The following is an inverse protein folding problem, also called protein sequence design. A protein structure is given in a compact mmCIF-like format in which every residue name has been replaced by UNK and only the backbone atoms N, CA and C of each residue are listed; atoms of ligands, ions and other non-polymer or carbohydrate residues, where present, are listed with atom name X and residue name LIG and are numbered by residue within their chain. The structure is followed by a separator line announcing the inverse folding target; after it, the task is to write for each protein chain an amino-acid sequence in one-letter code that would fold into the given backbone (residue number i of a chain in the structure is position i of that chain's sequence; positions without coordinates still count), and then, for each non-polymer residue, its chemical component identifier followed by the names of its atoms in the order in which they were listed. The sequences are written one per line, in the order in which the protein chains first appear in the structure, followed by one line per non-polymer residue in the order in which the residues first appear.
data_IF_104154240198
#
_entry.id   IF_104154240198
#
_cell.length_a   1.000
_cell.length_b   1.000
_cell.length_c   1.000
_cell.angle_alpha   90.00
_cell.angle_beta   90.00
_cell.angle_gamma   90.00
#
_symmetry.space_group_name_H-M   'P 1'
#
loop_
_entity.id
_entity.type
_entity.pdbx_description
1 polymer ?
#
# COMPACT_ATOMS: atom_id res chain seq x y z
N UNK A 1 -11.72 -16.85 -19.61
CA UNK A 1 -11.50 -15.56 -17.98
C UNK A 1 -10.33 -14.56 -18.54
N UNK A 2 -11.24 -13.53 -18.15
CA UNK A 2 -10.82 -12.40 -18.86
C UNK A 2 -9.40 -12.23 -18.12
N UNK A 3 -7.71 -11.95 -18.63
CA UNK A 3 -7.11 -10.98 -18.21
C UNK A 3 -7.16 -9.97 -17.59
N UNK A 4 -6.88 -10.36 -16.13
CA UNK A 4 -6.64 -9.28 -15.18
C UNK A 4 -6.00 -8.27 -16.02
N UNK A 5 -6.07 -6.62 -16.65
CA UNK A 5 -4.98 -6.29 -17.12
C UNK A 5 -5.06 -5.38 -15.83
N UNK A 6 -3.43 -5.81 -15.77
CA UNK A 6 -2.92 -4.38 -14.80
C UNK A 6 -2.40 -3.32 -15.23
N UNK A 7 -2.51 -1.81 -14.67
CA UNK A 7 -2.45 -0.75 -15.05
C UNK A 7 -1.13 -0.59 -14.86
N UNK A 8 0.33 -0.02 -15.50
CA UNK A 8 1.05 0.16 -14.95
C UNK A 8 1.17 1.75 -14.51
N UNK A 9 1.99 2.22 -13.68
CA UNK A 9 2.18 3.43 -12.63
C UNK A 9 3.36 3.61 -12.17
N UNK A 10 4.00 4.77 -12.95
CA UNK A 10 5.74 5.07 -12.32
C UNK A 10 5.24 6.20 -11.13
N UNK A 11 6.11 5.75 -10.23
CA UNK A 11 6.24 6.81 -9.13
C UNK A 11 7.59 7.38 -8.98
N UNK A 12 7.79 8.54 -8.02
CA UNK A 12 9.05 8.98 -7.33
C UNK A 12 9.14 8.50 -6.43
N UNK A 13 10.16 8.28 -5.50
CA UNK A 13 10.50 7.45 -4.02
C UNK A 13 12.29 8.36 -3.93
N UNK A 14 12.53 9.02 -2.85
CA UNK A 14 13.77 8.73 -2.43
C UNK A 14 14.65 7.79 -2.34
N UNK A 15 15.87 7.79 -2.89
CA UNK A 15 17.01 6.43 -3.02
C UNK A 15 17.20 5.49 -1.92
N UNK A 16 16.90 6.05 -1.00
CA UNK A 16 17.27 5.34 0.57
C UNK A 16 15.55 4.43 0.27
N UNK A 17 14.52 5.02 -0.17
CA UNK A 17 13.35 4.22 0.85
C UNK A 17 13.34 3.11 -1.05
N UNK A 18 13.72 3.02 -1.99
CA UNK A 18 14.17 2.40 -3.15
C UNK A 18 14.98 1.04 -2.44
N UNK A 19 15.88 1.48 -1.79
CA UNK A 19 17.32 0.54 -1.13
C UNK A 19 16.31 -0.51 -0.07
N UNK A 20 15.83 0.48 0.48
CA UNK A 20 14.52 -0.56 1.71
C UNK A 20 13.37 -1.38 1.29
N UNK A 21 12.98 -1.00 0.27
CA UNK A 21 12.16 -1.74 -0.69
C UNK A 21 12.72 -3.09 -1.52
N UNK A 22 13.79 -2.72 -1.72
CA UNK A 22 14.53 -3.91 -2.27
C UNK A 22 15.23 -5.16 -1.42
N UNK A 23 15.66 -4.53 -0.46
CA UNK A 23 15.54 -5.32 0.94
C UNK A 23 14.63 -6.14 1.09
N UNK A 24 13.57 -5.42 1.67
CA UNK A 24 12.24 -6.22 1.90
C UNK A 24 11.60 -7.20 1.02
N UNK A 25 11.76 -7.10 -0.11
CA UNK A 25 11.44 -8.04 -1.78
C UNK A 25 12.24 -9.25 -1.37
N UNK A 26 13.99 -8.85 -0.92
CA UNK A 26 14.88 -9.88 -1.14
C UNK A 26 14.60 -11.11 0.06
N UNK A 27 14.01 -10.28 1.48
CA UNK A 27 14.45 -10.75 2.92
C UNK A 27 12.55 -11.68 2.58
N UNK A 28 11.85 -11.43 1.91
CA UNK A 28 10.38 -11.83 1.97
C UNK A 28 10.11 -12.58 0.87
N UNK A 29 10.89 -12.51 -0.14
CA UNK A 29 10.34 -12.91 -1.54
C UNK A 29 9.72 -12.36 -2.38
N UNK A 30 9.16 -11.20 -2.11
CA UNK A 30 8.30 -10.32 -2.95
C UNK A 30 8.68 -9.98 -4.49
N UNK A 31 8.47 -10.05 -5.26
CA UNK A 31 8.36 -9.13 -6.33
C UNK A 31 8.28 -7.19 -5.70
N UNK A 32 8.81 -6.43 -6.05
CA UNK A 32 8.03 -4.89 -6.09
C UNK A 32 6.91 -4.55 -6.53
N UNK A 33 6.29 -4.98 -7.21
CA UNK A 33 5.03 -4.70 -7.59
C UNK A 33 4.07 -5.43 -6.56
N UNK A 34 4.33 -6.60 -6.20
CA UNK A 34 3.44 -7.42 -5.21
C UNK A 34 3.75 -6.53 -4.18
N UNK A 35 4.85 -6.36 -3.16
CA UNK A 35 4.42 -5.30 -1.82
C UNK A 35 4.19 -4.09 -2.32
N UNK A 36 4.54 -3.21 -3.34
CA UNK A 36 3.68 -1.67 -3.54
C UNK A 36 2.45 -1.99 -3.18
N UNK A 37 1.85 -3.39 -4.04
CA UNK A 37 0.42 -3.44 -4.05
C UNK A 37 -0.11 -3.93 -2.93
N UNK A 38 0.60 -4.45 -2.18
CA UNK A 38 0.41 -4.69 -0.76
C UNK A 38 0.16 -3.30 0.34
N UNK A 39 1.62 -2.60 0.00
CA UNK A 39 1.56 -1.60 0.76
C UNK A 39 0.88 -0.51 0.45
N UNK A 40 0.15 -0.46 -0.75
CA UNK A 40 -0.85 0.64 -1.14
C UNK A 40 -2.42 -0.23 -0.42
N UNK A 41 -2.44 -1.21 -0.50
CA UNK A 41 -3.95 -1.67 0.53
C UNK A 41 -4.15 -1.77 1.24
N UNK A 42 -2.82 -1.82 2.52
CA UNK A 42 -2.95 -1.77 3.68
C UNK A 42 -3.05 -0.06 4.29
N UNK A 43 -2.04 0.18 3.47
CA UNK A 43 -2.34 1.95 4.22
C UNK A 43 -4.15 2.77 3.50
N UNK A 44 -4.21 2.05 2.45
CA UNK A 44 -5.93 2.42 2.35
C UNK A 44 -6.57 1.87 3.36
N UNK A 45 -6.50 0.97 3.67
CA UNK A 45 -7.64 0.26 4.68
C UNK A 45 -7.16 0.94 5.77
N UNK A 46 -6.02 1.08 6.35
CA UNK A 46 -5.27 1.91 8.12
C UNK A 46 -6.42 3.28 7.55
N UNK A 47 -6.27 4.14 6.47
CA UNK A 47 -6.86 5.41 6.10
C UNK A 47 -8.51 5.04 6.28
N UNK A 48 -8.77 4.10 6.55
CA UNK A 48 -10.70 3.92 6.13
C UNK A 48 -10.88 3.69 7.72
N UNK A 49 -10.22 2.77 8.36
CA UNK A 49 -10.38 2.28 9.51
C UNK A 49 -10.40 3.79 11.01
N UNK A 50 -9.54 4.79 10.50
CA UNK A 50 -8.75 6.11 11.13
C UNK A 50 -10.37 7.07 10.84
N UNK A 51 -10.92 6.71 9.77
CA UNK A 51 -11.64 7.73 9.55
C UNK A 51 -13.31 7.28 10.16
N UNK A 52 -13.18 6.30 9.88
CA UNK A 52 -14.63 5.60 10.64
C UNK A 52 -14.20 5.81 12.79
N UNK A 53 -13.96 5.29 12.85
CA UNK A 53 -13.09 5.93 13.91
C UNK A 53 -13.63 7.56 15.05
N UNK A 54 -13.37 8.25 13.98
CA UNK A 54 -13.69 9.78 14.39
C UNK A 54 -15.27 9.67 13.79
N UNK A 55 -15.32 9.28 12.61
CA UNK A 55 -17.32 9.07 12.59
C UNK A 55 -18.27 8.48 13.40
N UNK A 56 -17.80 7.39 14.04
CA UNK A 56 -18.19 7.29 15.46
C UNK A 56 -18.38 8.06 16.66
N UNK A 57 -17.04 8.71 16.69
CA UNK A 57 -16.78 9.24 17.78
C UNK A 57 -17.58 10.96 17.69
N UNK A 58 -17.70 11.57 16.99
CA UNK A 58 -18.57 12.29 16.27
C UNK A 58 -20.23 12.33 16.60
N UNK A 59 -20.46 11.01 16.03
CA UNK A 59 -21.81 10.81 16.21
C UNK A 59 -22.60 10.28 17.63
N UNK A 60 -21.65 10.29 18.00
CA UNK A 60 -22.05 9.72 19.64
C UNK A 60 -22.13 10.66 21.04
N UNK A 61 -21.81 12.15 20.46
CA UNK A 61 -21.97 13.32 20.99
C UNK A 61 -23.33 14.48 20.73
#
# INVERSE_FOLDING_TARGET
MGEKKFVRVTITIPPGLLEELEEMCREHGYTRSEFVRTAIRRFITYLKMSREEIEEEVSGE
#
